data_IF_736044050182
#
_entry.id   IF_736044050182
#
_cell.length_a   1.000
_cell.length_b   1.000
_cell.length_c   1.000
_cell.angle_alpha   90.00
_cell.angle_beta   90.00
_cell.angle_gamma   90.00
#
_symmetry.space_group_name_H-M   'P 1'
#
loop_
_entity.id
_entity.type
_entity.pdbx_description
1 polymer ?
#
# COMPACT_ATOMS: atom_id res chain seq x y z
N UNK A 1 24.87 -26.16 22.13
CA UNK A 1 23.76 -26.29 21.13
C UNK A 1 23.04 -25.05 20.67
N UNK A 2 22.68 -25.15 19.30
CA UNK A 2 22.20 -24.15 18.77
C UNK A 2 20.83 -23.90 18.81
N UNK A 3 20.63 -22.67 19.07
CA UNK A 3 19.15 -21.94 19.16
C UNK A 3 19.04 -21.86 17.93
N UNK A 4 18.21 -22.63 16.99
CA UNK A 4 18.06 -22.81 16.02
C UNK A 4 17.42 -21.21 15.73
N UNK A 5 17.87 -20.21 14.39
CA UNK A 5 17.54 -19.02 14.47
C UNK A 5 15.63 -19.22 13.76
N UNK A 6 14.69 -18.69 15.48
CA UNK A 6 13.46 -18.92 15.03
C UNK A 6 12.88 -17.66 14.18
N UNK A 7 13.02 -17.46 12.90
CA UNK A 7 12.45 -17.12 11.86
C UNK A 7 11.17 -17.01 12.46
N UNK A 8 10.11 -17.84 13.09
CA UNK A 8 9.34 -18.47 13.77
C UNK A 8 8.59 -17.73 14.20
N UNK A 9 8.16 -17.12 15.06
CA UNK A 9 7.82 -16.65 15.81
C UNK A 9 6.86 -15.30 15.22
N UNK A 10 7.34 -14.36 14.59
CA UNK A 10 7.39 -12.97 14.27
C UNK A 10 6.60 -13.49 12.79
N UNK A 11 6.96 -13.73 12.21
CA UNK A 11 6.29 -14.36 10.71
C UNK A 11 4.62 -14.76 10.79
N UNK A 12 4.68 -15.58 12.29
CA UNK A 12 3.61 -16.52 12.72
C UNK A 12 2.64 -15.20 13.05
N UNK A 13 2.78 -14.01 13.16
CA UNK A 13 2.23 -13.32 13.65
C UNK A 13 1.78 -12.16 12.16
N UNK A 14 2.51 -12.48 11.30
CA UNK A 14 2.21 -12.00 10.37
C UNK A 14 0.91 -12.84 9.19
N UNK A 15 0.74 -13.94 9.66
CA UNK A 15 -0.10 -14.95 8.98
C UNK A 15 -1.72 -14.13 9.15
N UNK A 16 -1.97 -14.46 9.75
CA UNK A 16 -3.43 -13.29 10.42
C UNK A 16 -3.83 -12.43 9.29
N UNK A 17 -2.86 -11.57 9.38
CA UNK A 17 -2.66 -10.28 8.63
C UNK A 17 -3.00 -10.39 7.07
N UNK A 18 -2.17 -11.64 6.64
CA UNK A 18 -2.16 -12.04 5.15
C UNK A 18 -2.82 -12.71 4.70
N UNK A 19 -3.76 -13.47 5.60
CA UNK A 19 -4.60 -14.51 5.33
C UNK A 19 -5.95 -13.94 5.22
N UNK A 20 -6.68 -12.57 5.99
CA UNK A 20 -7.13 -11.53 5.70
C UNK A 20 -6.70 -10.86 4.58
N UNK A 21 -5.80 -10.36 4.19
CA UNK A 21 -5.63 -9.64 2.46
C UNK A 21 -6.33 -10.68 1.41
N UNK A 22 -5.24 -11.50 1.63
CA UNK A 22 -5.51 -12.33 0.43
C UNK A 22 -6.90 -13.43 0.20
N UNK A 23 -7.85 -13.43 1.86
CA UNK A 23 -9.12 -13.84 1.51
C UNK A 23 -9.79 -12.92 1.67
N UNK A 24 -9.82 -11.81 1.74
CA UNK A 24 -10.59 -10.75 1.56
C UNK A 24 -10.64 -10.12 -0.03
N UNK A 25 -9.50 -10.72 -1.04
CA UNK A 25 -9.36 -10.32 -2.33
C UNK A 25 -9.76 -11.74 -2.97
N UNK A 26 -10.08 -12.67 -2.14
CA UNK A 26 -10.25 -14.14 -2.83
C UNK A 26 -12.27 -13.88 -2.69
N UNK A 27 -12.65 -13.66 -1.58
CA UNK A 27 -14.08 -13.09 -1.30
C UNK A 27 -14.44 -12.64 -2.60
N UNK A 28 -13.73 -11.25 -2.50
CA UNK A 28 -14.07 -10.07 -3.57
C UNK A 28 -14.08 -10.67 -4.70
N UNK A 29 -13.23 -11.61 -5.40
CA UNK A 29 -13.15 -12.23 -6.40
C UNK A 29 -14.58 -12.78 -6.98
N UNK A 30 -15.16 -13.16 -6.02
CA UNK A 30 -16.41 -14.15 -6.75
C UNK A 30 -17.06 -13.71 -7.13
N UNK A 31 -18.18 -12.83 -6.72
CA UNK A 31 -18.62 -11.37 -7.22
C UNK A 31 -18.29 -11.37 -8.42
N UNK A 32 -17.15 -10.62 -8.98
CA UNK A 32 -16.62 -10.02 -9.92
C UNK A 32 -16.26 -11.00 -11.24
N UNK A 33 -15.92 -11.93 -11.07
CA UNK A 33 -15.81 -12.86 -11.76
C UNK A 33 -17.53 -13.68 -12.31
N UNK A 34 -18.72 -13.92 -11.18
CA UNK A 34 -19.98 -14.46 -12.08
C UNK A 34 -20.63 -13.11 -12.59
N UNK A 35 -20.03 -11.49 -12.72
CA UNK A 35 -20.75 -10.82 -13.17
C UNK A 35 -19.86 -10.32 -13.76
N UNK A 36 -18.81 -10.89 -14.28
CA UNK A 36 -17.44 -10.21 -15.10
C UNK A 36 -17.38 -8.70 -15.10
N UNK A 37 -17.38 -8.05 -13.60
CA UNK A 37 -17.12 -6.78 -13.54
C UNK A 37 -15.42 -5.99 -12.25
N UNK A 38 -15.37 -5.09 -13.27
CA UNK A 38 -14.14 -4.60 -12.78
C UNK A 38 -14.71 -3.67 -11.51
N UNK A 39 -15.73 -3.08 -11.46
CA UNK A 39 -15.78 -1.68 -10.65
C UNK A 39 -15.76 -1.58 -9.55
N UNK A 40 -15.61 -2.69 -8.94
CA UNK A 40 -15.41 -2.58 -7.13
C UNK A 40 -13.91 -2.68 -7.10
N UNK A 41 -12.91 -3.19 -7.82
CA UNK A 41 -11.95 -3.47 -7.69
C UNK A 41 -10.79 -2.46 -7.19
N UNK A 42 -10.97 -1.23 -7.64
CA UNK A 42 -9.93 -0.39 -6.90
C UNK A 42 -10.66 -0.17 -5.06
N UNK A 43 -11.83 -0.20 -5.03
CA UNK A 43 -12.37 -0.21 -3.45
C UNK A 43 -12.15 -0.93 -2.63
N UNK A 44 -11.88 -2.68 -3.38
CA UNK A 44 -11.54 -3.69 -2.31
C UNK A 44 -9.92 -3.51 -2.53
N UNK A 45 -9.33 -2.75 -3.12
CA UNK A 45 -8.17 -2.56 -2.81
C UNK A 45 -7.62 -1.48 -1.28
N UNK A 46 -8.53 -0.65 -1.04
CA UNK A 46 -8.16 0.38 -0.18
C UNK A 46 -8.98 -0.26 0.59
N UNK A 47 -10.07 -1.23 1.24
CA UNK A 47 -10.75 -2.11 1.83
C UNK A 47 -9.75 -3.22 2.39
N UNK A 48 -8.83 -3.64 1.99
CA UNK A 48 -7.77 -4.22 1.62
C UNK A 48 -6.61 -3.75 3.18
N UNK A 49 -6.33 -2.51 2.18
CA UNK A 49 -5.08 -2.08 3.41
C UNK A 49 -6.12 -1.53 4.87
N UNK A 50 -7.19 -1.15 4.80
CA UNK A 50 -8.05 -0.90 6.04
C UNK A 50 -8.24 -2.41 6.51
N UNK A 51 -8.35 -3.14 5.86
CA UNK A 51 -8.86 -4.17 6.62
C UNK A 51 -6.98 -5.08 7.11
N UNK A 52 -5.99 -4.82 6.33
CA UNK A 52 -4.49 -4.91 6.77
C UNK A 52 -3.96 -4.18 8.02
N UNK A 53 -4.13 -2.91 8.22
CA UNK A 53 -3.83 -2.04 9.52
C UNK A 53 -5.16 -2.59 10.18
N UNK A 54 -6.04 -3.11 9.79
CA UNK A 54 -6.47 -3.61 11.52
C UNK A 54 -6.46 -5.12 11.94
N UNK A 55 -5.53 -5.84 11.10
CA UNK A 55 -5.45 -7.29 11.09
C UNK A 55 -4.21 -7.24 11.72
N UNK A 56 -3.18 -6.47 11.05
CA UNK A 56 -2.22 -6.31 11.86
C UNK A 56 -1.71 -5.78 13.03
N UNK A 57 -2.99 -4.58 13.70
CA UNK A 57 -2.61 -4.55 14.85
C UNK A 57 -3.41 -5.03 16.30
N UNK A 58 -4.58 -5.76 15.49
CA UNK A 58 -5.18 -7.24 16.75
C UNK A 58 -4.83 -8.41 16.43
N UNK A 59 -4.41 -8.81 14.64
CA UNK A 59 -3.98 -10.29 15.11
C UNK A 59 -3.26 -10.71 16.42
N UNK A 60 -2.20 -9.95 17.08
CA UNK A 60 -1.47 -10.71 17.92
C UNK A 60 -2.30 -10.73 19.52
N UNK A 61 -3.48 -9.83 19.32
CA UNK A 61 -4.30 -10.10 20.58
C UNK A 61 -5.21 -11.65 20.17
N UNK A 62 -5.90 -11.13 19.38
CA UNK A 62 -6.69 -12.46 18.69
C UNK A 62 -6.71 -13.51 18.57
N UNK A 63 -4.82 -13.89 17.92
CA UNK A 63 -4.01 -15.29 18.48
C UNK A 63 -3.58 -15.40 19.99
N UNK A 64 -2.98 -15.22 20.99
CA UNK A 64 -2.90 -14.75 22.26
C UNK A 64 -4.39 -15.40 22.73
N UNK A 65 -5.30 -14.74 22.26
CA UNK A 65 -6.78 -14.94 23.30
C UNK A 65 -7.44 -16.01 22.74
N UNK A 66 -7.60 -16.55 21.08
CA UNK A 66 -8.76 -17.63 20.73
C UNK A 66 -7.43 -18.90 20.04
N UNK A 67 -5.85 -18.47 19.65
CA UNK A 67 -5.28 -20.11 19.53
C UNK A 67 -4.45 -20.37 20.49
N UNK A 68 -4.15 -19.82 21.32
CA UNK A 68 -2.79 -19.91 22.50
C UNK A 68 -3.63 -20.33 23.83
N UNK A 69 -5.57 -19.53 23.72
CA UNK A 69 -5.77 -19.81 24.85
C UNK A 69 -5.95 -18.80 26.43
N UNK A 70 -4.98 -17.73 26.06
CA UNK A 70 -4.88 -16.69 26.93
C UNK A 70 -5.76 -15.87 27.34
N UNK A 71 -7.31 -16.58 28.37
CA UNK A 71 -8.42 -15.50 28.37
C UNK A 71 -7.83 -14.26 28.99
N UNK A 72 -6.45 -13.93 29.86
CA UNK A 72 -6.07 -12.35 29.74
C UNK A 72 -5.82 -11.20 28.57
N UNK A 73 -5.79 -12.05 27.73
CA UNK A 73 -5.55 -11.24 26.44
C UNK A 73 -6.84 -10.77 26.34
N UNK A 74 -6.60 -9.22 26.79
CA UNK A 74 -8.03 -8.40 26.05
C UNK A 74 -8.19 -7.57 25.58
N UNK A 75 -8.84 -7.47 23.93
CA UNK A 75 -8.10 -6.39 22.92
C UNK A 75 -7.91 -5.08 23.78
N UNK A 76 -6.95 -5.09 23.02
CA UNK A 76 -6.20 -3.27 23.83
C UNK A 76 -7.29 -2.14 22.92
N UNK A 77 -7.21 -1.02 23.61
CA UNK A 77 -7.83 0.15 23.19
C UNK A 77 -7.06 1.11 22.16
N UNK A 78 -7.31 1.88 21.52
CA UNK A 78 -6.31 2.62 20.57
C UNK A 78 -5.07 3.34 21.43
N UNK A 79 -5.57 3.67 22.59
CA UNK A 79 -4.30 4.45 23.49
C UNK A 79 -3.57 3.41 24.13
N UNK A 80 -3.80 2.68 23.72
CA UNK A 80 -2.57 0.90 23.98
C UNK A 80 -1.12 0.56 23.08
N UNK A 81 -1.80 0.87 22.34
CA UNK A 81 -0.70 1.05 20.96
C UNK A 81 0.47 2.15 20.99
N UNK A 82 1.53 1.69 20.32
CA UNK A 82 2.21 2.80 20.64
C UNK A 82 2.24 3.84 19.56
N UNK A 83 2.67 5.04 19.85
CA UNK A 83 2.56 6.37 18.64
C UNK A 83 3.05 6.24 17.61
N UNK A 84 3.83 5.30 17.03
CA UNK A 84 4.54 4.92 15.68
C UNK A 84 3.69 3.99 14.88
N UNK A 85 3.37 3.03 15.85
CA UNK A 85 2.13 2.07 14.88
C UNK A 85 1.12 3.14 14.51
N UNK A 86 0.19 3.70 15.52
CA UNK A 86 -1.01 4.02 14.73
C UNK A 86 -0.70 5.27 14.53
N UNK A 87 0.27 6.17 13.81
CA UNK A 87 1.05 7.09 12.82
C UNK A 87 1.02 6.40 11.60
N UNK A 88 1.67 5.53 11.68
CA UNK A 88 2.09 4.45 10.10
C UNK A 88 1.18 4.28 10.05
N UNK A 89 -0.23 3.36 10.56
CA UNK A 89 -1.56 2.93 10.32
C UNK A 89 -2.40 3.97 9.95
N UNK A 90 -2.41 5.44 10.46
CA UNK A 90 -3.40 6.42 9.86
C UNK A 90 -2.65 7.13 8.44
N UNK A 91 -1.69 6.90 8.20
CA UNK A 91 -0.75 7.58 7.00
C UNK A 91 -1.01 6.58 5.92
N UNK A 92 -1.27 4.80 6.13
CA UNK A 92 -1.82 3.83 5.00
C UNK A 92 -3.15 4.11 5.18
N UNK A 93 -4.44 4.64 6.12
CA UNK A 93 -5.34 4.64 6.11
C UNK A 93 -5.39 5.89 5.07
N UNK A 94 -5.32 7.09 5.39
CA UNK A 94 -5.64 8.48 4.90
C UNK A 94 -4.94 8.54 3.29
N UNK A 95 -3.65 7.33 2.91
CA UNK A 95 -3.28 7.65 1.54
C UNK A 95 -4.22 6.26 0.50
N UNK A 96 -4.36 5.51 1.14
CA UNK A 96 -5.76 4.41 0.68
C UNK A 96 -6.99 4.64 0.54
N UNK A 97 -7.74 5.60 1.44
CA UNK A 97 -9.24 6.37 1.20
C UNK A 97 -8.90 7.37 0.23
N UNK A 98 -7.32 8.18 -0.14
CA UNK A 98 -7.21 9.17 -0.84
C UNK A 98 -7.17 8.41 -2.53
N UNK A 99 -6.29 7.69 -2.57
CA UNK A 99 -6.40 6.67 -3.54
C UNK A 99 -7.67 6.00 -4.00
N UNK A 100 -8.24 5.20 -3.01
CA UNK A 100 -9.30 4.73 -3.51
C UNK A 100 -10.79 5.78 -3.72
N UNK A 101 -10.95 6.39 -3.14
CA UNK A 101 -11.48 7.77 -3.67
C UNK A 101 -11.41 8.09 -4.97
N UNK A 102 -10.54 8.51 -5.08
CA UNK A 102 -10.05 9.10 -6.55
C UNK A 102 -10.41 8.15 -7.82
N UNK A 103 -9.76 6.98 -7.49
CA UNK A 103 -10.13 5.79 -8.55
C UNK A 103 -12.13 5.26 -8.65
N UNK A 104 -12.30 5.40 -7.43
CA UNK A 104 -13.78 4.98 -7.76
C UNK A 104 -14.39 6.28 -8.18
N UNK A 105 -14.73 7.73 -7.89
CA UNK A 105 -14.63 8.77 -8.99
C UNK A 105 -14.26 8.38 -10.48
N UNK A 106 -13.17 7.96 -10.42
CA UNK A 106 -12.76 7.89 -12.18
C UNK A 106 -13.69 6.78 -12.80
N UNK A 107 -13.68 5.48 -12.59
CA UNK A 107 -14.66 4.25 -12.97
C UNK A 107 -16.17 4.96 -13.28
N UNK A 108 -16.49 5.61 -11.97
CA UNK A 108 -18.09 6.33 -12.44
C UNK A 108 -18.29 7.13 -13.44
N UNK A 109 -17.01 7.95 -13.62
CA UNK A 109 -17.12 8.62 -14.74
C UNK A 109 -17.12 8.29 -16.07
N UNK A 110 -16.11 7.35 -15.97
CA UNK A 110 -15.61 6.60 -17.18
C UNK A 110 -16.16 5.42 -17.64
N UNK A 111 -17.30 4.68 -16.64
CA UNK A 111 -17.61 3.60 -16.96
C UNK A 111 -16.96 1.91 -16.51
N UNK A 112 -16.40 2.31 -17.46
CA UNK A 112 -15.43 0.80 -17.36
C UNK A 112 -13.72 1.14 -17.48
N UNK A 113 -12.95 -0.10 -17.11
CA UNK A 113 -10.97 0.25 -17.13
C UNK A 113 -11.20 -0.97 -17.99
N UNK A 114 -10.76 -0.19 -19.00
CA UNK A 114 -10.25 -0.90 -20.10
C UNK A 114 -8.93 -1.96 -20.13
N UNK A 115 -8.10 -2.08 -18.83
CA UNK A 115 -6.88 -3.08 -18.50
C UNK A 115 -7.49 -4.29 -17.87
N UNK A 116 -8.94 -4.17 -17.43
CA UNK A 116 -10.13 -5.63 -17.41
C UNK A 116 -10.60 -6.40 -18.40
N UNK A 117 -10.82 -5.41 -19.94
CA UNK A 117 -11.51 -5.78 -21.00
C UNK A 117 -11.54 -7.33 -21.11
N UNK A 118 -10.26 -7.75 -21.24
CA UNK A 118 -9.66 -9.16 -21.88
C UNK A 118 -9.94 -9.72 -20.65
N UNK A 119 -8.78 -9.45 -19.54
CA UNK A 119 -8.90 -10.46 -18.45
C UNK A 119 -10.18 -10.83 -18.18
N UNK A 120 -11.09 -10.07 -17.40
CA UNK A 120 -12.37 -10.27 -17.10
C UNK A 120 -13.27 -11.75 -18.15
N UNK A 121 -12.91 -11.99 -19.02
CA UNK A 121 -13.54 -12.97 -19.82
C UNK A 121 -12.59 -14.42 -19.23
N UNK A 122 -11.87 -14.28 -18.62
CA UNK A 122 -11.07 -15.86 -18.43
C UNK A 122 -10.78 -15.71 -16.51
N UNK A 123 -12.16 -16.55 -15.64
CA UNK A 123 -12.09 -16.44 -14.41
C UNK A 123 -10.98 -17.11 -13.85
N UNK A 124 -9.61 -17.56 -14.11
CA UNK A 124 -8.37 -18.13 -13.78
C UNK A 124 -7.55 -16.64 -13.96
N UNK A 125 -7.92 -15.96 -15.07
CA UNK A 125 -6.57 -14.16 -15.39
C UNK A 125 -7.28 -13.44 -14.49
N UNK A 126 -8.83 -13.34 -13.92
CA UNK A 126 -9.30 -12.36 -13.50
C UNK A 126 -9.04 -12.53 -11.69
N UNK A 127 -9.16 -13.68 -11.01
CA UNK A 127 -8.94 -14.64 -10.23
C UNK A 127 -6.91 -13.83 -9.57
N UNK A 128 -6.32 -14.11 -11.09
CA UNK A 128 -4.86 -13.64 -10.97
C UNK A 128 -4.67 -12.41 -10.28
N UNK A 129 -5.58 -11.58 -11.23
CA UNK A 129 -5.62 -9.89 -11.10
C UNK A 129 -5.77 -9.81 -9.29
N UNK A 130 -6.79 -10.37 -8.71
CA UNK A 130 -7.36 -10.03 -7.58
C UNK A 130 -6.10 -10.84 -6.73
N UNK A 131 -5.26 -11.25 -6.90
CA UNK A 131 -4.29 -12.14 -6.31
C UNK A 131 -3.06 -11.38 -6.44
N UNK A 132 -2.87 -10.42 -7.66
CA UNK A 132 -2.04 -9.53 -7.50
C UNK A 132 -2.00 -8.42 -6.85
N UNK A 133 -3.33 -8.13 -6.49
CA UNK A 133 -3.37 -6.80 -5.80
C UNK A 133 -3.63 -6.93 -4.47
N UNK A 134 -3.86 -8.17 -3.22
CA UNK A 134 -3.38 -9.01 -2.53
C UNK A 134 -2.09 -8.89 -2.32
N UNK A 135 -1.52 -9.19 -3.51
CA UNK A 135 0.36 -9.13 -3.12
C UNK A 135 0.53 -7.87 -2.66
N UNK A 136 0.19 -6.71 -3.36
CA UNK A 136 0.81 -5.50 -3.76
C UNK A 136 0.73 -4.69 -2.66
N UNK A 137 -1.20 -5.37 -1.77
CA UNK A 137 -1.34 -4.90 -0.49
C UNK A 137 -0.38 -4.88 0.47
N UNK A 138 -0.06 -6.22 0.32
CA UNK A 138 0.81 -7.23 1.27
C UNK A 138 2.09 -6.48 1.22
N UNK A 139 2.49 -6.25 0.17
CA UNK A 139 4.29 -5.49 0.15
C UNK A 139 4.49 -4.49 0.29
N UNK A 140 3.39 -3.44 -0.52
CA UNK A 140 3.51 -2.34 -0.28
C UNK A 140 3.66 -1.67 1.11
N UNK A 141 2.34 -2.26 2.12
CA UNK A 141 2.22 -1.94 3.44
C UNK A 141 3.58 -2.73 4.37
N UNK A 142 4.14 -3.82 3.75
CA UNK A 142 5.08 -4.48 4.63
C UNK A 142 5.92 -3.68 6.13
N UNK A 143 6.42 -2.84 5.41
CA UNK A 143 7.19 -2.25 6.90
C UNK A 143 5.97 -1.78 8.03
N UNK A 144 4.82 -1.27 7.68
CA UNK A 144 3.92 -0.98 8.62
C UNK A 144 3.47 -2.05 9.17
N UNK A 145 2.92 -3.88 8.44
CA UNK A 145 2.48 -4.59 8.97
C UNK A 145 3.33 -5.23 10.38
N UNK A 146 4.99 -5.41 9.73
CA UNK A 146 5.87 -5.58 10.42
C UNK A 146 5.88 -4.57 11.99
N UNK A 147 6.05 -3.62 12.12
CA UNK A 147 5.77 -2.52 13.49
C UNK A 147 4.04 -2.84 14.32
N UNK A 148 3.15 -3.22 13.32
CA UNK A 148 1.89 -3.26 13.94
C UNK A 148 1.90 -4.92 15.02
N UNK A 149 2.39 -5.39 14.38
CA UNK A 149 3.24 -7.07 14.84
C UNK A 149 3.79 -7.11 15.90
N UNK A 150 4.68 -5.77 16.30
CA UNK A 150 5.46 -5.82 18.11
C UNK A 150 4.54 -4.80 18.61
N UNK A 151 4.92 -5.83 20.03
CA UNK A 151 4.01 -4.93 21.13
C UNK A 151 4.44 -3.63 21.37
N UNK A 152 3.79 -2.38 21.98
CA UNK A 152 4.12 -1.33 22.29
C UNK A 152 5.35 -1.00 22.98
N UNK A 153 5.53 -1.79 23.96
CA UNK A 153 6.97 -1.47 24.55
C UNK A 153 8.39 -1.44 23.77
N UNK A 154 8.03 -2.17 22.86
CA UNK A 154 9.09 -2.44 21.77
C UNK A 154 9.18 -1.24 20.91
N UNK A 155 8.34 -0.44 20.42
CA UNK A 155 8.81 0.61 20.19
C UNK A 155 9.29 2.03 21.00
N UNK A 156 10.45 2.46 20.55
CA UNK A 156 11.26 3.90 21.40
C UNK A 156 10.36 4.95 21.10
N UNK A 157 10.30 5.93 21.77
CA UNK A 157 9.99 6.82 21.82
C UNK A 157 10.11 7.48 20.30
N UNK A 158 9.32 8.53 19.64
CA UNK A 158 9.67 9.08 18.62
C UNK A 158 10.54 9.94 18.23
N UNK A 159 11.88 10.11 17.45
CA UNK A 159 13.06 10.72 17.16
C UNK A 159 12.83 11.45 15.91
N UNK A 160 14.42 12.01 15.78
CA UNK A 160 14.52 12.78 14.66
C UNK A 160 14.03 12.06 13.35
N UNK A 161 14.40 10.88 12.93
CA UNK A 161 14.30 10.15 12.32
C UNK A 161 12.65 9.47 11.99
N UNK A 162 11.81 9.85 13.08
CA UNK A 162 10.36 9.89 12.74
C UNK A 162 9.68 11.04 12.11
N UNK A 163 10.46 12.11 12.83
CA UNK A 163 10.58 13.17 12.06
C UNK A 163 10.12 13.90 10.55
N UNK A 164 11.29 13.16 10.46
CA UNK A 164 11.88 13.69 8.88
C UNK A 164 10.94 12.23 7.74
N UNK A 165 11.01 11.46 8.66
CA UNK A 165 10.09 10.18 7.86
C UNK A 165 8.77 10.93 7.69
N UNK A 166 7.85 11.48 8.94
CA UNK A 166 6.36 12.40 8.78
C UNK A 166 6.51 13.67 7.47
N UNK A 167 8.11 14.68 7.84
CA UNK A 167 8.04 15.50 6.69
C UNK A 167 7.96 14.86 5.03
N UNK A 168 8.98 13.51 4.52
CA UNK A 168 9.15 13.01 3.92
C UNK A 168 7.89 12.59 3.30
N UNK A 169 6.82 11.57 3.92
CA UNK A 169 5.77 10.75 3.85
C UNK A 169 5.07 12.31 2.98
N UNK A 170 4.66 13.27 3.85
CA UNK A 170 3.58 14.41 3.80
C UNK A 170 4.44 15.34 2.26
N UNK A 171 5.60 15.29 1.99
CA UNK A 171 6.38 15.64 0.78
C UNK A 171 5.30 14.96 -0.37
N UNK A 172 6.00 13.59 -0.31
CA UNK A 172 5.41 12.74 -1.09
C UNK A 172 3.58 13.02 -1.45
N UNK A 173 3.24 12.55 -0.77
CA UNK A 173 1.73 13.28 -0.50
C UNK A 173 1.04 14.14 -1.02
N UNK A 174 1.86 15.16 -1.13
CA UNK A 174 1.54 16.34 -0.98
C UNK A 174 1.98 16.72 -3.02
N UNK A 175 3.04 16.12 -2.93
CA UNK A 175 3.65 16.48 -5.09
C UNK A 175 2.24 15.27 -5.41
N UNK A 176 2.00 14.02 -4.95
CA UNK A 176 1.05 12.81 -6.19
C UNK A 176 -0.24 14.00 -5.59
N UNK A 177 -0.74 14.60 -4.78
CA UNK A 177 -2.02 14.96 -4.81
C UNK A 177 -2.08 16.75 -5.85
N UNK A 178 -0.93 17.23 -5.66
CA UNK A 178 -0.60 18.86 -6.70
C UNK A 178 -0.44 18.29 -8.13
N UNK A 179 -0.11 16.95 -8.59
CA UNK A 179 0.07 16.27 -9.64
C UNK A 179 -1.29 15.79 -10.29
N UNK A 180 -1.53 14.94 -9.48
CA UNK A 180 -3.34 14.50 -9.74
C UNK A 180 -3.59 15.45 -10.47
N UNK A 181 -4.15 16.84 -9.16
CA UNK A 181 -5.13 17.55 -9.77
C UNK A 181 -4.98 18.46 -10.63
N UNK A 182 -3.52 18.90 -11.33
CA UNK A 182 -3.03 19.49 -12.48
C UNK A 182 -3.38 18.44 -13.78
N UNK A 183 -2.99 17.41 -13.23
CA UNK A 183 -3.58 17.01 -14.30
C UNK A 183 -5.32 16.69 -14.84
N UNK A 184 -5.68 16.48 -13.80
CA UNK A 184 -6.94 16.05 -13.99
C UNK A 184 -7.17 17.30 -14.33
N UNK A 185 -7.52 18.59 -13.79
CA UNK A 185 -7.71 20.15 -14.59
C UNK A 185 -7.41 20.03 -15.83
N UNK A 186 -6.00 19.91 -16.25
CA UNK A 186 -5.80 20.09 -17.49
C UNK A 186 -6.54 19.15 -18.47
N UNK A 187 -6.98 17.80 -18.47
CA UNK A 187 -7.68 17.13 -18.83
C UNK A 187 -9.15 17.39 -19.14
N UNK A 188 -9.91 18.39 -17.82
CA UNK A 188 -11.04 19.26 -18.30
C UNK A 188 -11.12 20.25 -19.24
N UNK A 189 -9.84 21.00 -19.16
CA UNK A 189 -9.63 22.04 -19.77
C UNK A 189 -9.74 21.49 -21.45
N UNK A 190 -8.82 20.50 -21.25
CA UNK A 190 -8.49 19.74 -22.60
C UNK A 190 -10.35 19.39 -23.14
N UNK A 191 -11.07 18.99 -22.52
CA UNK A 191 -12.33 18.36 -23.18
C UNK A 191 -13.45 19.66 -23.01
N UNK A 192 -13.29 21.07 -22.38
CA UNK A 192 -13.82 21.98 -22.68
C UNK A 192 -13.42 23.02 -23.91
N UNK A 193 -12.07 22.45 -24.88
CA UNK A 193 -11.55 22.89 -25.85
C UNK A 193 -11.06 24.07 -25.51
N UNK A 194 -10.55 24.13 -24.62
CA UNK A 194 -9.56 25.32 -24.75
C UNK A 194 -8.01 25.17 -24.50
N UNK A 195 -7.60 23.90 -24.98
CA UNK A 195 -6.12 24.11 -25.92
C UNK A 195 -6.49 22.77 -26.51
N UNK A 196 -5.72 22.59 -27.16
CA UNK A 196 -5.17 21.11 -27.90
C UNK A 196 -4.05 20.31 -28.05
N UNK A 197 -3.08 20.37 -26.79
CA UNK A 197 -2.23 20.33 -26.38
C UNK A 197 -1.98 18.54 -26.28
N UNK A 198 -1.13 18.05 -26.59
CA UNK A 198 -0.68 16.39 -26.30
C UNK A 198 -0.56 16.25 -24.86
N UNK A 199 0.58 16.66 -24.24
CA UNK A 199 0.62 16.51 -22.94
C UNK A 199 0.59 17.88 -21.85
N UNK A 200 0.51 17.57 -20.67
CA UNK A 200 0.76 18.04 -20.23
C UNK A 200 2.23 18.21 -19.36
N UNK A 201 3.13 19.79 -19.76
CA UNK A 201 4.40 20.18 -19.70
C UNK A 201 4.75 21.59 -18.71
N UNK A 202 3.15 21.61 -17.99
CA UNK A 202 3.52 22.61 -16.60
C UNK A 202 3.14 22.39 -15.10
N UNK A 203 3.21 23.35 -14.30
CA UNK A 203 3.80 22.59 -13.10
C UNK A 203 3.96 21.63 -12.74
N UNK A 204 4.23 20.60 -12.01
CA UNK A 204 5.04 19.61 -11.21
C UNK A 204 5.37 18.79 -12.70
N UNK A 205 4.73 18.37 -13.62
CA UNK A 205 4.80 18.03 -14.86
C UNK A 205 5.75 18.44 -15.66
N UNK A 206 6.26 19.57 -15.77
CA UNK A 206 7.58 20.31 -16.30
C UNK A 206 8.72 19.47 -15.87
N UNK A 207 8.65 18.99 -14.58
CA UNK A 207 9.90 18.99 -14.04
C UNK A 207 10.35 17.18 -13.92
N UNK A 208 8.91 16.35 -14.16
CA UNK A 208 8.89 14.67 -14.28
C UNK A 208 7.78 14.41 -14.89
N UNK A 209 7.86 13.69 -15.99
CA UNK A 209 6.95 13.39 -16.72
C UNK A 209 5.93 12.32 -16.05
N UNK A 210 6.58 12.44 -14.58
CA UNK A 210 5.44 11.15 -13.71
C UNK A 210 5.53 11.64 -12.46
N UNK A 211 5.18 13.04 -12.15
CA UNK A 211 5.63 13.48 -10.64
C UNK A 211 4.48 12.66 -9.67
N UNK A 212 3.26 11.98 -10.15
CA UNK A 212 2.23 11.68 -8.88
C UNK A 212 3.30 10.39 -8.57
N UNK A 213 3.69 9.48 -9.69
CA UNK A 213 4.40 8.40 -9.10
C UNK A 213 5.90 8.14 -8.13
N UNK A 214 6.76 9.70 -8.14
CA UNK A 214 7.51 9.66 -7.82
C UNK A 214 6.88 10.33 -6.31
N UNK A 215 5.75 10.95 -5.78
CA UNK A 215 5.34 11.21 -4.96
C UNK A 215 4.50 10.12 -4.32
N UNK A 216 4.22 8.96 -4.95
CA UNK A 216 3.81 7.76 -4.41
C UNK A 216 5.66 6.77 -3.93
N UNK A 217 5.69 6.91 -4.69
CA UNK A 217 7.24 6.06 -4.50
C UNK A 217 7.99 6.66 -2.88
N UNK A 218 7.96 8.22 -2.79
CA UNK A 218 8.39 8.94 -1.83
C UNK A 218 7.74 8.15 -0.44
N UNK A 219 6.07 8.58 -0.55
CA UNK A 219 5.79 8.35 0.57
C UNK A 219 5.44 6.63 0.91
N UNK A 220 6.28 6.00 0.65
CA UNK A 220 5.91 4.17 0.61
C UNK A 220 7.48 4.73 1.24
N UNK A 221 8.76 4.34 0.51
CA UNK A 221 9.58 4.96 1.39
C UNK A 221 10.04 5.61 3.06
N UNK A 222 9.19 6.62 3.43
CA UNK A 222 8.85 7.15 4.22
C UNK A 222 8.17 6.45 5.41
N UNK A 223 6.95 5.98 5.17
CA UNK A 223 6.91 4.70 5.79
C UNK A 223 8.00 3.31 5.91
N UNK A 224 8.49 2.79 5.21
CA UNK A 224 9.92 2.17 5.92
C UNK A 224 10.82 3.13 6.10
N UNK A 225 11.37 4.01 6.46
CA UNK A 225 11.51 4.87 7.31
C UNK A 225 11.06 5.18 8.80
N UNK A 226 10.04 5.03 8.71
CA UNK A 226 9.09 5.10 10.09
C UNK A 226 8.97 4.30 10.54
N UNK A 227 9.22 3.19 10.05
CA UNK A 227 9.55 1.39 10.92
C UNK A 227 11.47 1.83 11.84
N UNK A 228 12.00 1.76 10.95
CA UNK A 228 13.54 1.43 10.99
C UNK A 228 14.18 1.62 12.27
N UNK A 229 13.26 2.36 13.44
CA UNK A 229 13.38 2.53 14.84
C UNK A 229 13.17 1.26 15.79
N UNK A 230 11.38 0.92 15.32
CA UNK A 230 10.70 0.07 16.24
C UNK A 230 11.69 -1.32 15.37
N UNK A 231 12.14 -1.52 14.11
CA UNK A 231 12.37 -2.79 14.15
C UNK A 231 13.68 -3.27 14.73
N UNK A 232 14.58 -2.18 14.85
CA UNK A 232 16.33 -1.92 15.20
C UNK A 232 15.87 -2.64 16.64
N UNK A 233 14.88 -1.69 16.90
CA UNK A 233 14.88 -2.51 18.94
C UNK A 233 14.07 -2.96 19.04
N UNK A 234 13.55 -3.88 17.92
CA UNK A 234 12.78 -5.03 18.45
C UNK A 234 13.81 -6.39 18.18
N UNK A 235 14.95 -6.44 17.61
CA UNK A 235 15.77 -7.12 17.63
C UNK A 235 16.40 -7.61 18.68
N UNK A 236 16.79 -6.50 19.53
CA UNK A 236 17.14 -6.28 21.20
C UNK A 236 16.18 -7.44 22.09
N UNK A 237 14.84 -7.45 21.48
CA UNK A 237 14.18 -8.13 22.68
C UNK A 237 13.64 -9.27 21.98
N UNK A 238 14.42 -10.14 21.04
CA UNK A 238 14.00 -10.99 20.02
C UNK A 238 12.51 -11.94 19.36
N UNK A 239 11.97 -10.22 19.31
CA UNK A 239 10.22 -11.22 18.77
C UNK A 239 10.43 -11.04 17.88
N UNK A 240 11.25 -10.89 16.83
CA UNK A 240 10.53 -11.51 14.98
C UNK A 240 11.79 -11.78 14.59
N UNK A 241 13.02 -11.53 15.14
CA UNK A 241 14.54 -12.03 14.45
C UNK A 241 15.42 -10.66 14.50
N UNK A 242 16.49 -11.04 13.78
CA UNK A 242 17.50 -9.78 13.66
C UNK A 242 17.16 -8.73 13.16
N UNK A 243 17.91 -7.41 13.40
CA UNK A 243 17.58 -6.28 12.67
C UNK A 243 17.87 -6.09 11.06
N UNK A 244 18.83 -6.66 10.89
CA UNK A 244 19.38 -6.51 9.32
C UNK A 244 18.27 -7.50 8.62
N UNK A 245 17.86 -8.63 8.95
CA UNK A 245 16.67 -9.28 8.16
C UNK A 245 15.34 -8.07 8.08
N UNK A 246 14.70 -7.90 9.51
CA UNK A 246 13.35 -6.89 9.46
C UNK A 246 13.69 -5.45 8.61
N UNK A 247 14.53 -4.79 8.45
CA UNK A 247 15.15 -3.73 7.85
C UNK A 247 14.65 -3.75 6.39
N UNK A 248 15.41 -5.16 5.84
CA UNK A 248 15.75 -5.82 4.45
C UNK A 248 14.09 -6.03 3.99
N UNK A 249 13.28 -7.04 5.03
CA UNK A 249 11.80 -7.03 4.90
C UNK A 249 11.01 -6.09 5.01
N UNK A 250 11.00 -4.68 5.04
CA UNK A 250 10.73 -3.75 5.77
C UNK A 250 10.94 -2.91 4.31
N UNK A 251 12.45 -3.29 4.13
CA UNK A 251 12.95 -2.33 2.58
C UNK A 251 12.01 -2.67 1.26
N UNK A 252 11.60 -3.96 1.28
CA UNK A 252 10.60 -4.70 -0.18
C UNK A 252 9.84 -4.09 -0.20
N UNK A 253 8.90 -3.05 0.62
CA UNK A 253 7.82 -2.07 0.22
C UNK A 253 8.20 -1.10 -0.71
N UNK A 254 8.61 0.09 -0.58
CA UNK A 254 9.46 0.67 -1.68
C UNK A 254 9.90 0.32 -2.71
N UNK A 255 11.13 -0.49 -2.39
CA UNK A 255 11.32 -1.10 -3.57
C UNK A 255 10.62 -1.63 -4.85
N UNK A 256 9.26 -2.72 -4.07
CA UNK A 256 8.37 -3.21 -4.96
C UNK A 256 7.40 -2.54 -5.31
N UNK A 257 7.29 -0.86 -4.84
CA UNK A 257 6.73 -0.01 -5.27
C UNK A 257 7.65 0.66 -6.47
N UNK A 258 8.45 1.01 -6.52
CA UNK A 258 9.21 1.45 -7.11
C UNK A 258 9.35 0.44 -8.58
N UNK A 259 9.80 -0.45 -8.33
CA UNK A 259 9.71 -1.31 -9.25
C UNK A 259 8.72 -1.86 -10.14
N UNK A 260 7.54 -1.76 -9.50
CA UNK A 260 6.62 -1.92 -10.20
C UNK A 260 6.01 -0.85 -10.94
N UNK A 261 5.96 0.72 -10.44
CA UNK A 261 5.47 1.58 -11.44
C UNK A 261 6.34 1.88 -12.12
N UNK A 262 8.22 1.34 -12.22
CA UNK A 262 8.95 1.84 -13.30
C UNK A 262 8.72 0.99 -14.66
N UNK A 263 9.11 -0.44 -14.00
CA UNK A 263 9.12 -1.61 -14.90
C UNK A 263 8.08 -2.79 -15.19
N UNK A 264 6.95 -2.54 -13.95
CA UNK A 264 5.95 -3.29 -14.65
C UNK A 264 4.61 -2.93 -14.89
N UNK A 265 4.39 -1.81 -14.43
CA UNK A 265 2.63 -1.05 -14.77
C UNK A 265 3.29 0.64 -14.40
N UNK A 266 2.38 1.34 -14.15
CA UNK A 266 2.43 2.64 -14.01
C UNK A 266 3.19 3.23 -15.37
N UNK A 267 4.67 3.55 -15.33
CA UNK A 267 5.25 4.16 -16.42
C UNK A 267 5.06 3.15 -18.02
N UNK A 268 6.00 2.39 -18.18
CA UNK A 268 5.43 1.73 -19.16
C UNK A 268 4.53 1.58 -19.71
N UNK A 269 3.58 1.29 -18.80
CA UNK A 269 1.78 0.88 -19.31
C UNK A 269 1.11 2.18 -19.91
N UNK A 270 1.88 3.60 -19.20
CA UNK A 270 1.24 4.65 -19.93
C UNK A 270 2.35 4.97 -21.18
N UNK A 271 3.16 5.12 -21.14
CA UNK A 271 4.10 5.30 -22.41
C UNK A 271 3.51 4.63 -23.75
N UNK A 272 3.68 3.16 -23.54
CA UNK A 272 3.16 2.49 -24.63
C UNK A 272 1.66 2.90 -24.89
N UNK A 273 0.78 3.04 -24.37
CA UNK A 273 -0.39 3.72 -24.54
C UNK A 273 -0.60 4.84 -25.23
N UNK A 274 0.46 5.83 -24.96
CA UNK A 274 0.76 6.94 -25.50
C UNK A 274 1.16 6.84 -26.89
N UNK A 275 2.71 5.98 -26.92
CA UNK A 275 2.98 5.61 -28.47
C UNK A 275 2.40 5.24 -29.24
N UNK A 276 1.21 4.52 -28.62
CA UNK A 276 0.16 3.57 -29.61
C UNK A 276 -0.74 5.09 -29.93
N UNK A 277 -0.76 6.20 -29.23
CA UNK A 277 -2.25 7.07 -29.92
C UNK A 277 -1.12 8.06 -30.73
N UNK A 278 0.40 8.43 -30.13
CA UNK A 278 0.67 9.48 -31.06
C UNK A 278 2.19 9.20 -31.88
N UNK A 279 2.27 7.74 -32.11
CA UNK A 279 3.15 7.09 -32.44
C UNK A 279 4.91 8.04 -32.35
N UNK A 280 5.27 8.49 -33.15
CA UNK A 280 7.26 9.22 -32.60
C UNK A 280 6.82 10.59 -32.39
N UNK A 281 5.60 11.02 -32.62
CA UNK A 281 5.25 12.75 -31.72
C UNK A 281 5.51 13.37 -30.35
#
# INVERSE_FOLDING_TARGET
>A
MAQALGLGAGFKALVPTLAIIYGGQAVASVPAIAYKTEKFYDLTGSLGFFSGVAASLYSPYLTRRFIQGDKSAILPNLRSFAPRQLIASALVVAWAARLGSFLALRIQKSGKDERFDEIKQSPVKFFGAWMAQATWITLTALPVWLINVLPAKAHPALGIVDVAALGLWAAGWGLEIVADRQKSAWREAQKAGKHDEKFISSGTWSVSRHPNYAGEVTLWSAQFLLSVRALSSSSSVGILGPAPVLLGLAAVGPLFEYSLIRFASGVPLLEKGMDKKLGDE
#
